data_IF_629709400004
#
_entry.id   IF_629709400004
#
_cell.length_a   1.000
_cell.length_b   1.000
_cell.length_c   1.000
_cell.angle_alpha   90.00
_cell.angle_beta   90.00
_cell.angle_gamma   90.00
#
_symmetry.space_group_name_H-M   'P 1'
#
loop_
_entity.id
_entity.type
_entity.pdbx_description
1 polymer ?
#
# COMPACT_ATOMS: atom_id res chain seq x y z
N UNK A 1 -17.54 42.69 -40.25
CA UNK A 1 -18.93 42.66 -39.02
C UNK A 1 -17.66 43.55 -37.67
N UNK A 2 -18.49 44.54 -37.13
CA UNK A 2 -18.25 44.93 -35.54
C UNK A 2 -18.06 43.67 -35.10
N UNK A 3 -16.92 44.15 -34.34
CA UNK A 3 -16.37 42.93 -33.15
C UNK A 3 -17.31 43.87 -31.92
N UNK A 4 -18.63 42.24 -31.73
CA UNK A 4 -19.25 42.39 -30.06
C UNK A 4 -18.38 41.66 -29.07
N UNK A 5 -18.55 42.84 -28.42
CA UNK A 5 -18.19 42.54 -26.70
C UNK A 5 -19.09 42.80 -25.58
N UNK A 6 -18.36 41.34 -24.89
CA UNK A 6 -19.45 41.93 -23.23
C UNK A 6 -18.10 41.95 -22.37
N UNK A 7 -18.84 42.63 -21.08
CA UNK A 7 -17.90 42.65 -20.02
C UNK A 7 -18.90 42.47 -18.44
N UNK A 8 -18.00 42.02 -17.59
CA UNK A 8 -18.52 41.50 -16.46
C UNK A 8 -18.17 42.45 -15.24
N UNK A 9 -19.21 42.99 -14.71
CA UNK A 9 -18.96 44.17 -13.12
C UNK A 9 -20.10 43.28 -12.15
N UNK A 10 -19.44 43.79 -11.27
CA UNK A 10 -20.16 43.41 -9.77
C UNK A 10 -20.78 42.15 -9.97
N UNK A 11 -19.94 40.79 -10.60
CA UNK A 11 -20.64 39.99 -10.96
C UNK A 11 -21.59 39.27 -11.38
N UNK A 12 -22.29 40.25 -12.69
CA UNK A 12 -23.26 40.34 -13.53
C UNK A 12 -22.66 40.51 -14.89
N UNK A 13 -23.39 40.09 -15.94
CA UNK A 13 -22.66 39.41 -17.36
C UNK A 13 -23.35 40.99 -18.34
N UNK A 14 -22.96 42.10 -18.84
CA UNK A 14 -23.68 42.49 -19.69
C UNK A 14 -23.33 42.78 -21.34
N UNK A 15 -24.24 43.66 -22.14
CA UNK A 15 -23.42 42.65 -23.59
C UNK A 15 -24.75 42.70 -24.68
N UNK A 16 -24.63 42.46 -25.70
CA UNK A 16 -23.31 42.83 -26.49
C UNK A 16 -23.22 44.36 -26.51
N UNK A 17 -22.00 44.94 -26.60
CA UNK A 17 -21.77 46.30 -26.63
C UNK A 17 -20.35 46.45 -27.98
N UNK A 18 -20.41 47.23 -28.98
CA UNK A 18 -19.40 48.01 -29.47
C UNK A 18 -18.10 48.17 -29.32
N UNK A 19 -16.72 47.63 -29.58
CA UNK A 19 -15.66 48.38 -28.86
C UNK A 19 -15.85 49.59 -28.92
N UNK A 20 -16.75 50.36 -29.73
CA UNK A 20 -16.58 52.15 -29.01
C UNK A 20 -17.39 52.25 -27.61
N UNK A 21 -18.70 51.34 -27.73
CA UNK A 21 -19.24 51.58 -26.16
C UNK A 21 -18.16 50.92 -25.08
N UNK A 22 -17.50 50.23 -25.54
CA UNK A 22 -16.46 49.99 -24.17
C UNK A 22 -14.99 50.52 -23.87
N UNK A 23 -14.89 51.61 -25.09
CA UNK A 23 -14.38 52.75 -24.70
C UNK A 23 -14.89 53.73 -23.56
N UNK A 24 -16.26 53.90 -24.15
CA UNK A 24 -16.68 55.00 -23.26
C UNK A 24 -17.14 54.47 -22.72
N UNK A 25 -17.12 53.36 -21.52
CA UNK A 25 -17.65 52.63 -20.63
C UNK A 25 -16.15 52.67 -19.61
N UNK A 26 -15.09 52.45 -20.19
CA UNK A 26 -13.71 52.37 -19.54
C UNK A 26 -13.36 53.85 -19.53
N UNK A 27 -13.55 55.48 -20.36
CA UNK A 27 -13.59 56.65 -20.30
C UNK A 27 -14.11 57.33 -19.38
N UNK A 28 -15.91 56.40 -19.04
CA UNK A 28 -16.83 57.06 -17.89
C UNK A 28 -15.76 56.39 -16.59
N UNK A 29 -15.17 55.52 -16.48
CA UNK A 29 -14.71 55.01 -15.07
C UNK A 29 -15.90 53.81 -14.52
N UNK A 30 -16.71 53.86 -15.65
CA UNK A 30 -17.62 52.79 -15.22
C UNK A 30 -17.57 50.97 -16.01
N UNK A 31 -16.51 51.10 -16.22
CA UNK A 31 -15.61 49.68 -16.29
C UNK A 31 -14.20 49.87 -15.93
N UNK A 32 -13.79 48.97 -14.73
CA UNK A 32 -12.75 49.07 -14.59
C UNK A 32 -11.36 48.28 -15.16
N UNK A 33 -10.05 48.58 -14.81
CA UNK A 33 -9.14 47.60 -15.22
C UNK A 33 -9.03 46.15 -15.08
N UNK A 34 -9.46 46.23 -13.97
CA UNK A 34 -9.68 44.63 -13.14
C UNK A 34 -11.33 43.65 -14.02
N UNK A 35 -12.25 44.63 -14.17
CA UNK A 35 -13.43 43.89 -14.79
C UNK A 35 -12.95 43.05 -16.12
N UNK A 36 -14.10 41.77 -16.35
CA UNK A 36 -13.39 41.08 -17.13
C UNK A 36 -14.20 41.58 -18.20
N UNK A 37 -13.72 40.97 -19.55
CA UNK A 37 -14.26 41.25 -20.72
C UNK A 37 -13.92 40.18 -21.68
N UNK A 38 -14.82 39.67 -22.78
CA UNK A 38 -14.65 38.65 -23.89
C UNK A 38 -15.77 39.34 -24.97
N UNK A 39 -14.79 39.02 -26.08
CA UNK A 39 -14.95 38.70 -27.27
C UNK A 39 -15.18 37.69 -28.11
N UNK A 40 -15.84 37.64 -29.24
CA UNK A 40 -15.86 36.18 -30.23
C UNK A 40 -14.35 36.28 -30.97
N UNK A 41 -13.81 34.99 -30.57
CA UNK A 41 -12.59 34.39 -30.30
C UNK A 41 -11.46 34.71 -29.49
N UNK A 42 -11.77 34.64 -28.06
CA UNK A 42 -11.26 34.33 -27.25
C UNK A 42 -12.09 33.14 -26.65
N UNK A 43 -11.29 32.25 -26.21
CA UNK A 43 -11.38 31.39 -25.26
C UNK A 43 -11.90 31.28 -23.77
N UNK A 44 -11.54 32.45 -23.51
CA UNK A 44 -11.60 32.60 -21.92
C UNK A 44 -11.80 34.54 -21.68
N UNK A 45 -12.34 34.74 -20.63
CA UNK A 45 -12.98 36.06 -20.17
C UNK A 45 -11.36 36.66 -19.50
N UNK A 46 -11.11 37.84 -20.21
CA UNK A 46 -9.93 38.75 -20.09
C UNK A 46 -9.88 39.98 -19.18
N UNK A 47 -8.99 40.13 -18.05
CA UNK A 47 -9.43 41.30 -17.39
C UNK A 47 -9.09 42.58 -18.65
N UNK A 48 -10.22 43.80 -18.33
CA UNK A 48 -10.25 45.07 -19.52
C UNK A 48 -8.40 45.61 -19.49
N UNK A 49 -7.86 45.84 -18.53
CA UNK A 49 -6.25 46.12 -18.64
C UNK A 49 -5.27 45.92 -19.82
N UNK A 50 -5.77 44.44 -20.12
CA UNK A 50 -5.26 43.81 -20.91
C UNK A 50 -5.68 44.18 -22.34
N UNK A 51 -6.62 45.07 -22.53
CA UNK A 51 -6.44 45.58 -23.68
C UNK A 51 -6.00 46.87 -24.11
N UNK A 52 -5.18 46.71 -24.97
CA UNK A 52 -4.41 47.75 -25.61
C UNK A 52 -4.99 49.02 -26.08
N UNK A 53 -4.55 50.15 -25.42
CA UNK A 53 -5.96 51.25 -25.89
C UNK A 53 -7.00 51.43 -25.04
N UNK A 54 -7.72 50.18 -24.24
CA UNK A 54 -8.85 50.83 -24.02
C UNK A 54 -9.07 51.82 -22.64
N UNK A 55 -7.85 52.05 -22.03
CA UNK A 55 -7.62 52.81 -20.84
C UNK A 55 -6.65 53.56 -21.15
N UNK A 56 -6.33 54.94 -20.95
CA UNK A 56 -5.74 56.09 -21.20
C UNK A 56 -4.30 55.78 -20.72
N UNK A 57 -3.47 55.35 -20.72
CA UNK A 57 -2.12 55.63 -20.24
C UNK A 57 -1.99 57.02 -19.55
N UNK A 58 -1.72 56.93 -18.53
CA UNK A 58 -1.22 58.50 -17.67
C UNK A 58 0.25 58.12 -17.91
N UNK A 59 1.09 59.36 -18.40
CA UNK A 59 1.91 59.81 -18.55
C UNK A 59 2.97 59.78 -17.06
N UNK A 60 3.88 59.09 -17.07
CA UNK A 60 5.34 59.41 -16.23
C UNK A 60 4.80 60.79 -15.81
N UNK A 61 5.06 60.12 -14.26
CA UNK A 61 5.35 60.89 -12.75
C UNK A 61 6.51 61.08 -12.74
N UNK A 62 7.85 61.40 -13.34
CA UNK A 62 9.26 62.27 -12.89
C UNK A 62 8.79 62.51 -11.31
N UNK A 63 10.38 61.81 -10.49
CA UNK A 63 10.20 62.16 -9.54
C UNK A 63 10.44 63.44 -9.00
N UNK A 64 10.26 63.66 -7.78
CA UNK A 64 10.60 64.92 -6.92
C UNK A 64 11.72 64.57 -6.31
N UNK A 65 12.85 65.59 -5.96
CA UNK A 65 13.93 64.54 -5.58
C UNK A 65 13.88 64.19 -4.34
N UNK A 66 14.09 63.06 -2.97
CA UNK A 66 14.53 62.96 -2.23
C UNK A 66 15.13 63.15 -1.37
N UNK A 67 14.69 63.84 0.15
CA UNK A 67 15.62 64.41 0.70
C UNK A 67 16.52 63.10 1.24
N UNK A 68 17.75 63.57 1.62
CA UNK A 68 19.06 62.51 2.02
C UNK A 68 18.67 61.84 3.39
N UNK A 69 17.90 60.79 3.09
CA UNK A 69 17.44 60.02 4.78
C UNK A 69 16.03 59.70 5.08
N UNK A 70 15.39 59.13 3.77
CA UNK A 70 14.12 58.01 3.60
C UNK A 70 14.64 56.50 2.99
N UNK A 71 15.48 55.76 3.94
CA UNK A 71 15.35 54.20 4.15
C UNK A 71 15.16 53.73 2.88
N UNK A 72 15.86 52.58 2.35
CA UNK A 72 15.40 51.39 1.34
C UNK A 72 14.62 50.74 1.90
N UNK A 73 12.78 50.89 1.78
CA UNK A 73 11.89 50.49 2.49
C UNK A 73 10.75 50.65 1.27
N UNK A 74 10.71 50.21 0.41
CA UNK A 74 10.06 50.70 -0.76
C UNK A 74 10.14 49.10 -1.57
N UNK A 75 10.26 48.25 -1.04
CA UNK A 75 9.54 46.72 -1.45
C UNK A 75 9.31 45.57 -0.19
N UNK A 76 8.46 45.85 0.58
CA UNK A 76 7.71 45.49 1.46
C UNK A 76 6.58 44.73 0.35
N UNK A 77 7.41 43.01 0.14
CA UNK A 77 6.91 41.87 -0.28
C UNK A 77 5.49 41.97 -0.20
N UNK A 78 4.65 41.73 -0.63
CA UNK A 78 3.04 40.93 -0.56
C UNK A 78 3.34 39.69 -0.17
N UNK A 79 2.69 39.28 0.67
CA UNK A 79 2.90 37.89 1.65
C UNK A 79 2.89 36.90 0.93
N UNK A 80 3.32 36.04 0.84
CA UNK A 80 3.55 34.65 -0.24
C UNK A 80 2.30 33.97 -0.12
N UNK A 81 1.83 32.97 -1.25
CA UNK A 81 0.62 32.40 -0.71
C UNK A 81 0.93 31.44 -0.31
N UNK A 82 0.10 30.93 0.94
CA UNK A 82 -0.04 30.26 1.97
C UNK A 82 -1.39 29.06 1.94
N UNK A 83 -1.36 27.96 2.58
CA UNK A 83 -2.29 27.16 3.02
C UNK A 83 -2.88 28.21 4.52
N UNK A 84 -3.76 28.35 5.26
CA UNK A 84 -4.50 28.55 5.98
C UNK A 84 -3.69 27.87 7.07
N UNK A 85 -2.75 28.12 7.92
CA UNK A 85 -1.97 26.78 8.95
C UNK A 85 -3.16 26.50 10.17
N UNK A 86 -4.38 26.98 10.43
CA UNK A 86 -5.11 26.61 11.43
C UNK A 86 -6.23 25.87 10.72
N UNK A 87 -6.43 25.98 9.26
CA UNK A 87 -6.80 24.65 8.74
C UNK A 87 -6.25 23.30 8.16
N UNK A 88 -5.22 23.98 8.02
CA UNK A 88 -4.09 22.68 7.97
C UNK A 88 -4.13 22.12 9.12
N UNK A 89 -4.14 22.36 10.57
CA UNK A 89 -4.43 21.46 11.70
C UNK A 89 -5.68 20.85 11.86
N UNK A 90 -6.99 21.48 11.43
CA UNK A 90 -8.38 21.09 11.47
C UNK A 90 -8.44 19.86 10.45
N UNK A 91 -7.92 19.83 9.16
CA UNK A 91 -8.13 19.05 8.54
C UNK A 91 -6.88 17.79 8.44
N UNK A 92 -6.15 17.77 9.33
CA UNK A 92 -4.55 16.98 9.45
C UNK A 92 -5.73 16.19 11.03
N UNK A 93 -6.63 16.28 11.56
CA UNK A 93 -7.40 15.51 12.82
C UNK A 93 -8.40 14.72 11.72
N UNK A 94 -8.89 14.69 10.47
CA UNK A 94 -9.48 13.66 9.58
C UNK A 94 -8.89 13.21 8.77
N UNK A 95 -7.53 14.10 8.55
CA UNK A 95 -6.41 13.16 7.76
C UNK A 95 -5.13 12.04 8.65
N UNK A 96 -4.48 13.06 8.64
CA UNK A 96 -2.96 12.29 9.17
C UNK A 96 -2.11 13.72 9.99
N UNK A 97 -1.59 13.40 11.10
CA UNK A 97 -0.40 14.40 11.23
C UNK A 97 0.68 14.36 10.28
N UNK A 98 0.60 13.31 9.15
CA UNK A 98 1.61 13.24 8.31
C UNK A 98 1.21 14.45 6.84
N UNK A 99 -0.09 14.31 6.41
CA UNK A 99 -0.62 14.96 5.93
C UNK A 99 -0.29 16.91 6.12
N UNK A 100 -0.55 17.02 7.26
CA UNK A 100 -0.54 17.94 8.31
C UNK A 100 1.14 18.59 7.80
N UNK A 101 2.17 17.45 8.47
CA UNK A 101 3.15 18.10 8.38
C UNK A 101 3.95 18.31 7.02
N UNK A 102 3.47 18.00 6.05
CA UNK A 102 3.74 18.10 4.74
C UNK A 102 3.02 19.63 4.13
N UNK A 103 1.72 19.82 4.28
CA UNK A 103 1.51 21.34 4.21
C UNK A 103 2.04 22.30 5.02
N UNK A 104 2.19 21.77 5.85
CA UNK A 104 3.23 22.99 7.04
C UNK A 104 5.00 23.14 6.33
N UNK A 105 5.34 22.29 5.76
CA UNK A 105 6.72 22.30 5.10
C UNK A 105 6.05 23.17 4.12
N UNK A 106 5.86 23.11 3.17
CA UNK A 106 5.44 23.78 2.07
C UNK A 106 4.84 25.03 2.17
N UNK A 107 4.27 25.63 3.68
CA UNK A 107 4.15 26.77 4.00
C UNK A 107 5.31 27.67 4.59
N UNK A 108 6.81 26.94 5.57
CA UNK A 108 7.74 27.07 5.54
C UNK A 108 9.01 27.37 4.32
N UNK A 109 8.51 26.74 3.53
CA UNK A 109 9.54 26.87 1.99
C UNK A 109 8.68 27.88 1.72
N UNK A 110 7.41 28.22 1.27
CA UNK A 110 7.30 29.76 0.82
C UNK A 110 7.51 31.38 1.80
N UNK A 111 7.90 30.74 2.49
CA UNK A 111 8.18 31.43 3.55
C UNK A 111 9.59 31.73 4.02
N UNK A 112 10.44 31.37 2.99
CA UNK A 112 11.78 30.81 3.15
C UNK A 112 12.63 30.72 4.52
N UNK A 113 11.81 29.97 5.00
CA UNK A 113 12.42 29.28 6.43
C UNK A 113 12.38 27.55 6.25
N UNK A 114 14.14 27.61 5.47
CA UNK A 114 14.17 26.10 5.36
C UNK A 114 14.40 24.91 6.17
N UNK A 115 14.86 25.89 7.05
CA UNK A 115 15.40 24.64 8.23
C UNK A 115 13.96 24.20 9.15
N UNK A 116 12.62 25.13 9.03
CA UNK A 116 11.57 25.02 9.75
C UNK A 116 10.79 23.74 8.81
N UNK A 117 10.90 24.22 7.24
CA UNK A 117 10.09 23.33 6.84
C UNK A 117 10.97 21.57 6.46
N UNK A 118 12.20 21.66 6.60
CA UNK A 118 12.69 20.36 7.39
C UNK A 118 12.36 19.72 8.24
N UNK A 119 12.15 20.50 9.42
CA UNK A 119 11.38 19.94 10.82
C UNK A 119 10.06 19.43 10.42
N UNK A 120 9.03 20.13 9.68
CA UNK A 120 7.63 19.73 9.22
C UNK A 120 7.77 18.38 8.32
N UNK A 121 8.45 18.69 7.72
CA UNK A 121 9.02 16.86 6.91
C UNK A 121 9.17 15.95 7.51
N UNK A 122 9.98 15.88 8.74
CA UNK A 122 10.30 14.84 9.74
C UNK A 122 8.64 14.37 10.19
N UNK A 123 7.87 15.11 10.32
CA UNK A 123 6.40 14.89 10.92
C UNK A 123 5.75 14.04 9.55
N UNK A 124 5.75 14.76 8.05
CA UNK A 124 5.21 13.61 7.17
C UNK A 124 5.83 12.68 6.81
N UNK A 125 7.38 12.22 7.00
CA UNK A 125 8.06 10.88 7.02
C UNK A 125 7.71 10.02 8.10
N UNK A 126 7.60 10.53 9.23
CA UNK A 126 7.15 9.64 10.66
C UNK A 126 5.83 8.84 10.62
N UNK A 127 4.98 8.98 9.54
CA UNK A 127 3.74 8.01 9.27
C UNK A 127 3.56 7.16 8.53
N UNK A 128 5.55 7.15 7.87
CA UNK A 128 5.62 5.52 7.12
C UNK A 128 6.50 5.10 7.83
N UNK A 129 6.78 5.43 9.00
CA UNK A 129 7.38 4.55 10.00
C UNK A 129 6.76 3.81 10.79
N UNK A 130 5.55 4.87 11.09
CA UNK A 130 4.18 4.58 12.36
C UNK A 130 3.66 3.33 11.56
N UNK A 131 2.66 3.63 10.03
CA UNK A 131 2.49 2.62 9.00
C UNK A 131 3.37 1.11 9.34
N UNK A 132 4.33 1.63 8.64
CA UNK A 132 5.49 0.29 8.62
C UNK A 132 5.88 -0.70 10.63
N UNK A 133 5.56 -0.05 11.62
CA UNK A 133 5.98 -0.71 13.03
C UNK A 133 4.24 -1.56 12.56
N UNK A 134 3.24 -0.75 12.63
CA UNK A 134 2.08 -1.08 12.38
C UNK A 134 1.93 -2.79 11.73
N UNK A 135 2.90 -2.76 10.83
CA UNK A 135 2.65 -3.97 9.40
C UNK A 135 3.59 -5.25 10.12
N UNK A 136 4.71 -4.56 11.12
CA UNK A 136 5.25 -5.01 12.27
C UNK A 136 4.70 -6.09 12.85
N UNK A 137 3.84 -5.38 13.57
CA UNK A 137 3.44 -6.20 14.82
C UNK A 137 1.91 -6.72 14.89
N UNK A 138 2.25 -7.76 15.93
CA UNK A 138 0.99 -8.16 15.62
C UNK A 138 -0.63 -8.12 15.29
N UNK A 139 -1.80 -8.67 15.24
CA UNK A 139 -3.14 -8.04 14.59
C UNK A 139 -3.88 -8.20 15.87
N UNK A 140 -3.43 -8.35 16.95
CA UNK A 140 -4.86 -8.56 18.44
C UNK A 140 -5.15 -7.03 18.38
N UNK A 141 -6.10 -7.26 19.51
CA UNK A 141 -7.15 -6.13 19.35
C UNK A 141 -6.55 -5.41 20.67
N UNK A 142 -5.47 -5.87 21.12
CA UNK A 142 -5.00 -4.59 22.43
C UNK A 142 -3.92 -4.05 21.92
N UNK A 143 -2.94 -4.83 20.88
CA UNK A 143 -2.40 -3.97 20.06
C UNK A 143 -2.83 -3.02 19.10
N UNK A 144 -4.00 -3.16 18.51
CA UNK A 144 -4.93 -2.28 17.31
C UNK A 144 -5.30 -1.10 18.37
N UNK A 145 -5.66 -1.25 19.31
CA UNK A 145 -6.11 0.05 20.28
C UNK A 145 -5.14 0.48 20.94
N UNK A 146 -3.99 0.24 21.42
CA UNK A 146 -2.29 0.52 21.36
C UNK A 146 -1.91 1.66 20.06
N UNK A 147 -2.31 1.53 19.38
CA UNK A 147 -2.01 2.18 18.10
C UNK A 147 -2.42 2.63 18.06
N UNK A 148 -4.16 3.06 18.24
CA UNK A 148 -5.24 4.32 17.86
C UNK A 148 -5.30 5.28 19.18
N UNK A 149 -4.33 5.06 20.05
CA UNK A 149 -4.10 6.14 21.12
C UNK A 149 -2.46 6.77 21.21
N UNK A 150 -1.75 5.85 20.92
CA UNK A 150 -0.59 6.27 20.29
C UNK A 150 -0.55 7.26 19.33
N UNK A 151 -1.34 6.97 18.27
CA UNK A 151 -1.53 7.64 16.99
C UNK A 151 -2.51 9.06 17.35
N UNK A 152 -3.44 9.08 17.94
CA UNK A 152 -4.08 9.95 18.76
C UNK A 152 -2.74 11.18 19.39
N UNK A 153 -2.19 10.58 20.30
CA UNK A 153 -1.00 11.23 20.54
C UNK A 153 0.24 11.98 20.17
N UNK A 154 0.22 11.25 18.93
CA UNK A 154 1.43 11.86 17.93
C UNK A 154 0.72 13.00 17.51
N UNK A 155 -0.41 12.70 16.79
CA UNK A 155 -1.22 14.13 16.05
C UNK A 155 -1.15 15.40 17.40
N UNK A 156 -2.04 15.26 18.65
CA UNK A 156 -1.67 16.01 19.63
C UNK A 156 -0.24 16.53 19.62
N UNK A 157 0.90 15.71 20.55
CA UNK A 157 1.87 16.46 20.35
C UNK A 157 2.70 17.24 18.71
N UNK A 158 2.08 16.69 17.71
CA UNK A 158 2.78 17.42 16.07
C UNK A 158 1.45 18.50 16.01
N UNK A 159 0.07 18.69 16.56
CA UNK A 159 -0.35 20.13 17.09
C UNK A 159 0.08 20.80 17.59
N UNK A 160 0.83 20.81 18.89
CA UNK A 160 1.47 21.30 19.79
C UNK A 160 2.80 22.13 19.13
N UNK A 161 3.91 20.87 18.81
CA UNK A 161 5.25 21.10 18.93
C UNK A 161 5.53 21.70 16.96
N UNK A 162 4.39 21.09 16.35
CA UNK A 162 4.66 21.74 14.62
C UNK A 162 3.76 22.83 14.55
N UNK A 163 2.21 22.79 14.68
CA UNK A 163 1.12 23.71 14.05
C UNK A 163 1.05 24.70 14.80
N UNK A 164 1.15 24.46 16.30
CA UNK A 164 1.15 26.03 16.88
C UNK A 164 2.18 26.98 16.46
N UNK A 165 3.53 26.53 16.59
CA UNK A 165 4.23 27.53 16.13
C UNK A 165 4.27 28.03 14.70
N UNK A 166 4.05 27.26 13.71
CA UNK A 166 3.69 28.00 12.23
C UNK A 166 2.23 29.34 12.19
N UNK A 167 1.29 28.72 13.47
CA UNK A 167 0.17 29.39 13.20
C UNK A 167 0.45 30.56 13.54
N UNK A 168 0.69 31.27 15.15
CA UNK A 168 1.84 32.03 16.19
C UNK A 168 2.72 32.83 15.13
N UNK A 169 3.55 32.23 14.18
CA UNK A 169 4.13 32.78 13.41
C UNK A 169 3.88 33.55 12.38
N UNK A 170 2.42 32.90 11.36
CA UNK A 170 1.91 33.22 10.59
C UNK A 170 1.54 34.60 11.31
N UNK A 171 0.22 34.63 12.22
CA UNK A 171 -0.63 35.60 13.31
C UNK A 171 0.18 37.00 13.18
N UNK A 172 1.74 36.64 13.91
CA UNK A 172 2.59 37.65 14.34
C UNK A 172 2.83 38.59 13.34
N UNK A 173 3.09 37.85 12.03
CA UNK A 173 4.36 38.62 11.38
C UNK A 173 3.35 39.20 9.72
N UNK A 174 2.22 38.43 9.56
CA UNK A 174 0.70 38.80 8.39
C UNK A 174 -0.30 38.98 9.29
N UNK A 175 -0.65 38.68 10.62
CA UNK A 175 -2.49 38.47 10.86
C UNK A 175 -3.13 37.85 9.75
N UNK A 176 -4.01 38.39 9.46
CA UNK A 176 -4.37 37.36 8.14
C UNK A 176 -4.19 38.26 6.84
N UNK A 177 -3.19 39.11 6.88
CA UNK A 177 -2.90 39.70 5.38
C UNK A 177 -2.11 38.74 4.63
N UNK A 178 -2.42 37.74 4.11
CA UNK A 178 -1.26 36.38 3.53
C UNK A 178 -2.01 35.98 2.15
N UNK A 179 -1.85 35.69 0.69
CA UNK A 179 -2.51 35.44 0.07
C UNK A 179 -3.34 33.97 0.38
N UNK A 180 -4.52 33.68 0.18
CA UNK A 180 -4.41 31.88 0.19
C UNK A 180 -4.52 30.83 -0.63
N UNK A 181 -3.93 30.09 -0.42
CA UNK A 181 -3.73 28.81 -1.31
C UNK A 181 -5.11 28.09 -1.59
N UNK A 182 -5.08 27.33 -2.70
CA UNK A 182 -6.53 26.94 -2.30
C UNK A 182 -6.33 24.86 -2.41
N UNK A 183 -7.57 24.54 -1.80
CA UNK A 183 -7.92 23.44 -1.14
C UNK A 183 -7.38 22.16 -2.14
N UNK A 184 -7.94 22.23 -2.94
CA UNK A 184 -8.68 21.20 -4.21
C UNK A 184 -7.45 19.75 -4.23
N UNK A 185 -6.49 20.67 -4.49
CA UNK A 185 -5.09 19.55 -5.11
C UNK A 185 -4.93 18.71 -3.54
N UNK A 186 -4.68 19.50 -2.74
CA UNK A 186 -4.42 18.67 -1.63
C UNK A 186 -5.43 17.89 -1.18
N UNK A 187 -6.38 17.71 -0.80
CA UNK A 187 -7.62 17.45 -0.68
C UNK A 187 -7.59 16.28 -1.34
N UNK A 188 -7.82 16.47 -2.85
CA UNK A 188 -8.27 15.77 -3.83
C UNK A 188 -7.29 13.90 -3.80
N UNK A 189 -5.80 14.90 -3.96
CA UNK A 189 -5.08 13.86 -3.65
C UNK A 189 -4.88 12.78 -2.30
N UNK A 190 -5.05 13.65 -1.04
CA UNK A 190 -5.33 12.88 -0.05
C UNK A 190 -6.41 11.93 -0.02
N UNK A 191 -7.62 12.03 -0.44
CA UNK A 191 -9.13 11.63 -0.58
C UNK A 191 -8.89 10.27 -1.60
N UNK A 192 -8.18 10.23 -2.48
CA UNK A 192 -7.69 9.91 -3.57
C UNK A 192 -6.81 8.34 -3.37
N UNK A 193 -5.57 8.89 -2.20
CA UNK A 193 -4.64 7.83 -1.65
C UNK A 193 -5.58 7.12 -0.58
N UNK A 194 -6.63 7.80 0.18
CA UNK A 194 -7.44 7.15 1.37
C UNK A 194 -8.49 6.26 0.45
N UNK A 195 -9.03 6.58 -0.54
CA UNK A 195 -9.91 5.75 -1.28
C UNK A 195 -8.80 4.57 -1.62
N UNK A 196 -8.36 4.44 -2.43
CA UNK A 196 -7.13 3.35 -3.30
C UNK A 196 -6.31 2.37 -1.73
N UNK A 197 -6.54 3.24 -0.26
CA UNK A 197 -6.06 2.44 0.38
C UNK A 197 -7.22 1.48 1.03
N UNK A 198 -8.31 1.75 1.36
CA UNK A 198 -9.99 1.47 1.04
C UNK A 198 -10.47 0.25 0.04
N UNK A 199 -9.94 0.73 -1.22
CA UNK A 199 -10.06 -0.56 -2.33
C UNK A 199 -9.87 -1.49 -2.09
N UNK A 200 -7.82 -1.20 -1.64
CA UNK A 200 -7.37 -2.13 -1.45
C UNK A 200 -8.00 -3.34 -0.45
N UNK A 201 -8.29 -2.92 0.89
CA UNK A 201 -8.67 -3.75 1.77
C UNK A 201 -10.79 -4.26 1.76
N UNK A 202 -11.22 -3.32 0.93
CA UNK A 202 -12.39 -3.34 0.80
C UNK A 202 -12.79 -4.60 -0.72
N UNK A 203 -11.85 -4.72 -1.35
CA UNK A 203 -11.97 -5.27 -2.81
C UNK A 203 -12.06 -6.54 -3.35
N UNK A 204 -11.30 -7.35 -2.30
CA UNK A 204 -11.72 -8.59 -1.75
C UNK A 204 -12.83 -9.23 -1.52
N UNK A 205 -12.85 -8.42 0.12
CA UNK A 205 -14.24 -8.46 0.44
C UNK A 205 -15.19 -7.93 -0.59
N UNK A 206 -15.53 -7.19 -1.51
CA UNK A 206 -16.34 -6.65 -2.33
C UNK A 206 -16.82 -7.71 -3.91
N UNK A 207 -15.49 -8.45 -4.59
CA UNK A 207 -15.21 -9.30 -5.55
C UNK A 207 -15.89 -10.62 -4.39
N UNK A 208 -15.98 -10.68 -3.02
CA UNK A 208 -16.69 -12.18 -2.92
C UNK A 208 -16.10 -13.35 -2.61
N UNK A 209 -14.75 -12.87 -2.60
CA UNK A 209 -13.42 -14.05 -2.34
C UNK A 209 -13.65 -14.36 -0.97
N UNK A 210 -13.70 -15.51 -0.50
CA UNK A 210 -13.95 -16.03 1.14
C UNK A 210 -12.35 -15.95 1.84
N UNK A 211 -12.56 -15.24 2.98
CA UNK A 211 -11.30 -15.02 3.88
C UNK A 211 -10.70 -16.45 3.72
N UNK A 212 -11.59 -17.72 3.69
CA UNK A 212 -10.30 -19.40 3.94
C UNK A 212 -9.88 -19.37 2.58
N UNK A 213 -10.50 -18.81 1.63
CA UNK A 213 -9.54 -18.61 0.17
C UNK A 213 -7.93 -17.75 0.63
N UNK A 214 -8.54 -16.77 0.58
CA UNK A 214 -7.02 -15.93 1.22
C UNK A 214 -6.13 -16.78 2.03
N UNK A 215 -6.97 -17.25 3.07
CA UNK A 215 -6.21 -17.69 3.98
C UNK A 215 -5.26 -19.17 3.25
N UNK A 216 -5.66 -19.64 2.38
CA UNK A 216 -4.74 -20.97 1.84
C UNK A 216 -3.85 -19.86 0.40
N UNK A 217 -4.40 -19.58 0.19
CA UNK A 217 -4.21 -18.61 -1.19
C UNK A 217 -2.94 -17.95 -1.27
N UNK A 218 -2.53 -17.60 0.75
CA UNK A 218 -1.75 -16.56 0.95
C UNK A 218 -0.90 -16.99 1.62
N UNK A 219 -0.91 -18.40 2.21
CA UNK A 219 -0.27 -19.20 2.95
C UNK A 219 0.65 -19.92 3.16
N UNK A 220 1.77 -20.29 3.79
CA UNK A 220 2.89 -20.42 3.79
C UNK A 220 2.92 -21.98 4.31
N UNK A 221 4.10 -22.43 3.79
CA UNK A 221 4.50 -24.51 4.22
C UNK A 221 5.19 -23.97 5.22
N UNK A 222 5.47 -24.44 6.06
CA UNK A 222 6.90 -24.40 6.73
C UNK A 222 8.13 -24.99 6.36
N UNK A 223 7.96 -25.89 5.80
CA UNK A 223 9.05 -26.03 4.33
C UNK A 223 9.51 -25.05 3.36
N UNK A 224 8.74 -24.04 3.26
CA UNK A 224 8.98 -23.14 2.18
C UNK A 224 8.52 -21.95 2.65
N UNK A 225 8.88 -21.09 3.60
CA UNK A 225 8.42 -19.87 4.39
C UNK A 225 8.84 -18.80 3.85
N UNK A 226 9.29 -18.81 2.57
CA UNK A 226 9.51 -17.84 1.04
C UNK A 226 8.23 -17.90 0.28
N UNK A 227 7.06 -18.43 0.23
CA UNK A 227 6.47 -18.62 -1.02
C UNK A 227 4.99 -19.13 -0.45
N UNK A 228 4.46 -18.17 -1.45
CA UNK A 228 2.68 -18.06 -0.81
C UNK A 228 2.37 -19.72 -1.91
N UNK A 229 1.50 -21.06 -1.19
CA UNK A 229 1.17 -21.89 -1.61
C UNK A 229 -0.13 -21.72 -3.28
N UNK A 230 -0.80 -20.67 -2.90
CA UNK A 230 -1.41 -20.44 -4.40
C UNK A 230 -0.89 -19.87 -5.25
N UNK A 231 0.58 -19.65 -5.58
CA UNK A 231 0.92 -19.46 -6.46
C UNK A 231 1.25 -20.48 -7.27
N UNK A 232 1.79 -21.72 -6.55
CA UNK A 232 2.54 -22.61 -7.00
C UNK A 232 1.23 -23.58 -7.66
N UNK A 233 0.12 -23.90 -6.77
CA UNK A 233 -1.20 -24.56 -7.55
C UNK A 233 -1.70 -23.72 -8.73
N UNK A 234 -2.00 -22.30 -8.45
CA UNK A 234 -2.31 -21.92 -10.20
C UNK A 234 -1.29 -22.10 -11.09
N UNK A 235 -0.39 -22.22 -10.62
CA UNK A 235 0.73 -22.41 -12.07
C UNK A 235 0.79 -23.99 -12.39
N UNK A 236 0.60 -25.15 -11.07
CA UNK A 236 0.54 -26.46 -11.50
C UNK A 236 -0.83 -27.12 -11.85
N UNK A 237 -1.96 -26.53 -11.57
CA UNK A 237 -2.98 -26.78 -12.23
C UNK A 237 -3.60 -26.57 -13.05
N UNK A 238 -3.99 -26.79 -14.17
CA UNK A 238 -4.87 -26.10 -15.65
C UNK A 238 -5.80 -25.77 -14.90
N UNK A 239 -6.41 -24.47 -15.52
CA UNK A 239 -7.69 -23.85 -14.82
C UNK A 239 -8.42 -24.25 -13.52
N UNK A 240 -7.54 -23.80 -12.42
CA UNK A 240 -7.51 -24.16 -11.09
C UNK A 240 -8.66 -23.17 -10.43
N UNK A 241 -9.93 -23.60 -9.95
CA UNK A 241 -11.22 -23.60 -9.58
C UNK A 241 -10.85 -23.99 -8.25
N UNK A 242 -11.22 -22.42 -7.09
CA UNK A 242 -11.45 -22.20 -5.45
C UNK A 242 -12.42 -22.13 -4.78
N UNK A 243 -13.26 -22.99 -4.17
CA UNK A 243 -14.35 -22.72 -3.90
C UNK A 243 -14.35 -23.25 -2.15
N UNK A 244 -15.27 -22.78 -1.54
CA UNK A 244 -15.16 -22.76 -0.10
C UNK A 244 -16.70 -24.06 0.19
N UNK A 245 -16.45 -24.99 0.91
CA UNK A 245 -17.46 -25.26 1.93
C UNK A 245 -17.64 -25.44 3.30
N UNK A 246 -18.74 -25.72 4.03
CA UNK A 246 -19.01 -25.34 5.08
C UNK A 246 -19.58 -27.11 5.68
N UNK A 247 -18.71 -27.96 6.52
CA UNK A 247 -18.89 -29.48 7.10
C UNK A 247 -20.35 -28.73 8.40
N UNK A 248 -21.06 -30.29 8.07
CA UNK A 248 -21.82 -30.59 9.19
C UNK A 248 -21.41 -29.64 11.02
N UNK A 249 -20.44 -29.64 10.97
CA UNK A 249 -19.24 -29.91 12.30
C UNK A 249 -19.02 -28.35 12.38
N UNK A 250 -19.08 -27.51 11.45
CA UNK A 250 -18.93 -26.42 11.06
C UNK A 250 -17.72 -25.64 10.74
N UNK A 251 -17.01 -26.90 10.37
CA UNK A 251 -15.57 -26.86 9.90
C UNK A 251 -15.36 -26.12 8.46
N UNK A 252 -14.36 -25.37 8.33
CA UNK A 252 -14.66 -24.76 6.95
C UNK A 252 -13.04 -25.60 6.06
N UNK A 253 -13.58 -25.58 5.02
CA UNK A 253 -12.37 -26.52 4.02
C UNK A 253 -12.37 -25.21 2.70
N UNK A 254 -11.40 -25.33 1.93
CA UNK A 254 -11.14 -24.77 0.69
C UNK A 254 -11.02 -25.89 -0.15
N UNK A 255 -11.91 -26.02 -1.24
CA UNK A 255 -11.43 -27.29 -2.43
C UNK A 255 -10.43 -26.23 -3.63
N UNK A 256 -9.40 -26.85 -4.02
CA UNK A 256 -9.25 -26.09 -4.81
C UNK A 256 -9.39 -27.18 -6.31
N UNK A 257 -9.70 -27.22 -7.15
CA UNK A 257 -9.83 -28.40 -8.31
C UNK A 257 -9.15 -27.90 -9.43
N UNK A 258 -8.82 -28.52 -10.23
CA UNK A 258 -8.13 -28.10 -11.37
C UNK A 258 -7.43 -29.89 -12.57
N UNK A 259 -7.35 -29.48 -13.77
CA UNK A 259 -6.55 -30.85 -14.48
C UNK A 259 -5.31 -30.68 -14.25
N UNK A 260 -4.71 -31.70 -14.27
CA UNK A 260 -3.30 -31.98 -14.35
C UNK A 260 -2.91 -33.00 -15.26
N UNK A 261 -1.37 -33.67 -15.24
CA UNK A 261 -0.92 -34.85 -15.52
C UNK A 261 -0.68 -35.99 -14.71
N UNK A 262 -0.98 -37.19 -14.70
CA UNK A 262 -0.46 -38.21 -13.46
C UNK A 262 0.17 -39.25 -14.16
N UNK A 263 1.08 -39.97 -14.03
CA UNK A 263 1.74 -40.93 -15.13
C UNK A 263 1.18 -40.87 -16.40
N UNK A 264 1.19 -39.80 -16.80
CA UNK A 264 1.19 -39.26 -18.30
C UNK A 264 -0.23 -39.28 -18.71
N UNK A 265 -1.13 -39.35 -17.69
CA UNK A 265 -2.44 -39.63 -18.07
C UNK A 265 -2.90 -38.42 -17.28
N UNK A 266 -4.33 -37.22 -17.92
CA UNK A 266 -4.93 -36.18 -17.31
C UNK A 266 -6.04 -36.59 -16.66
N UNK A 267 -5.53 -35.91 -15.52
CA UNK A 267 -6.74 -36.27 -14.17
C UNK A 267 -7.51 -35.11 -13.73
N UNK A 268 -7.96 -34.84 -13.46
CA UNK A 268 -9.10 -33.85 -12.39
C UNK A 268 -8.33 -34.31 -11.08
N UNK A 269 -7.78 -33.35 -10.70
CA UNK A 269 -7.40 -33.07 -9.06
C UNK A 269 -8.12 -32.17 -8.63
N UNK A 270 -8.19 -32.81 -7.38
CA UNK A 270 -9.26 -31.73 -6.15
C UNK A 270 -8.37 -31.76 -4.60
N UNK A 271 -7.90 -31.00 -4.97
CA UNK A 271 -6.81 -30.59 -3.23
C UNK A 271 -7.98 -30.05 -1.88
N UNK A 272 -8.15 -30.41 -0.77
CA UNK A 272 -8.82 -30.04 0.30
C UNK A 272 -7.53 -29.43 0.99
N UNK A 273 -8.32 -28.46 1.70
CA UNK A 273 -7.24 -27.55 3.04
C UNK A 273 -8.66 -27.58 4.13
N UNK A 274 -8.28 -27.99 4.82
CA UNK A 274 -9.44 -27.64 6.11
C UNK A 274 -8.43 -26.41 6.74
N UNK A 275 -9.29 -25.18 7.08
CA UNK A 275 -9.14 -23.89 7.31
C UNK A 275 -9.36 -23.41 8.74
N UNK A 276 -8.61 -22.98 9.90
CA UNK A 276 -9.07 -22.76 11.30
C UNK A 276 -7.96 -21.74 11.81
N UNK A 277 -9.01 -20.57 12.04
CA UNK A 277 -8.56 -19.40 11.99
C UNK A 277 -7.79 -18.41 11.08
N UNK A 278 -6.54 -18.95 11.14
CA UNK A 278 -5.44 -17.99 9.96
C UNK A 278 -4.74 -19.06 10.08
N UNK A 279 -4.66 -20.77 9.84
CA UNK A 279 -4.07 -21.61 9.90
C UNK A 279 -4.72 -22.80 8.74
N UNK A 280 -3.95 -23.47 7.81
CA UNK A 280 -4.20 -24.64 6.92
C UNK A 280 -3.63 -25.64 7.07
N UNK A 281 -4.51 -27.05 6.63
CA UNK A 281 -3.95 -27.94 6.75
C UNK A 281 -4.11 -28.35 5.36
N UNK A 282 -3.23 -29.46 4.69
CA UNK A 282 -3.66 -30.55 3.37
C UNK A 282 -4.46 -31.76 3.78
N UNK A 283 -5.81 -31.53 3.73
CA UNK A 283 -6.14 -33.39 4.29
C UNK A 283 -6.41 -33.86 3.46
N UNK A 284 -7.19 -34.04 2.24
CA UNK A 284 -6.85 -34.71 1.09
C UNK A 284 -6.92 -34.31 -0.48
N UNK A 285 -6.42 -34.91 -1.07
CA UNK A 285 -6.34 -35.30 -2.06
C UNK A 285 -7.05 -36.25 -3.26
N UNK A 286 -8.14 -35.67 -4.28
CA UNK A 286 -8.65 -36.77 -5.40
C UNK A 286 -7.94 -36.35 -6.43
N UNK A 287 -8.19 -37.43 -7.09
CA UNK A 287 -8.13 -37.96 -8.50
C UNK A 287 -9.18 -38.18 -9.05
N UNK A 288 -10.00 -37.45 -10.20
CA UNK A 288 -11.28 -38.23 -10.93
C UNK A 288 -12.26 -38.30 -9.70
N UNK A 289 -12.35 -37.85 -8.53
CA UNK A 289 -13.45 -38.20 -7.55
C UNK A 289 -13.07 -39.06 -6.58
N UNK A 290 -11.70 -39.97 -7.00
CA UNK A 290 -11.14 -40.91 -5.92
C UNK A 290 -9.79 -40.94 -4.93
N UNK A 291 -10.08 -40.60 -3.57
CA UNK A 291 -9.26 -40.00 -2.84
C UNK A 291 -7.80 -40.83 -3.17
N UNK A 292 -6.70 -39.99 -3.14
CA UNK A 292 -5.45 -40.60 -2.45
C UNK A 292 -4.96 -40.88 -1.47
N UNK A 293 -4.22 -41.58 -1.01
CA UNK A 293 -3.19 -41.72 0.01
C UNK A 293 -2.01 -40.26 0.20
N UNK A 294 -1.91 -40.35 1.66
CA UNK A 294 -1.30 -39.47 2.40
C UNK A 294 0.29 -39.43 1.49
N UNK A 295 0.71 -40.41 1.59
CA UNK A 295 2.01 -40.09 0.57
C UNK A 295 1.79 -39.23 -1.38
N UNK A 296 0.87 -39.65 -1.70
CA UNK A 296 0.54 -38.93 -3.01
C UNK A 296 0.12 -37.63 -2.82
N UNK A 297 -0.38 -37.31 -1.37
CA UNK A 297 -0.60 -36.27 -1.03
C UNK A 297 0.48 -35.17 -0.59
N UNK A 298 1.44 -35.31 -0.01
CA UNK A 298 2.59 -34.74 0.74
C UNK A 298 3.07 -34.44 -0.95
N UNK A 299 3.74 -36.14 -2.11
CA UNK A 299 4.49 -35.75 -2.86
C UNK A 299 3.77 -34.96 -4.04
N UNK A 300 2.34 -35.09 -4.53
CA UNK A 300 1.90 -33.47 -5.10
C UNK A 300 1.96 -32.53 -4.62
N UNK A 301 2.32 -32.37 -3.07
CA UNK A 301 2.98 -30.79 -2.75
C UNK A 301 3.88 -30.52 -2.91
N UNK A 302 4.84 -31.60 -2.61
CA UNK A 302 6.26 -30.90 -2.59
C UNK A 302 6.39 -30.98 -4.14
N UNK A 303 6.05 -31.35 -5.50
CA UNK A 303 6.39 -31.62 -6.45
C UNK A 303 5.80 -29.99 -6.89
N UNK A 304 4.65 -29.41 -6.49
CA UNK A 304 4.31 -28.69 -6.91
C UNK A 304 5.01 -26.96 -6.40
N UNK A 305 5.52 -27.15 -5.31
CA UNK A 305 6.17 -26.35 -4.51
C UNK A 305 7.71 -26.08 -5.37
N UNK A 306 8.31 -27.56 -5.73
CA UNK A 306 9.27 -27.34 -6.19
C UNK A 306 9.37 -26.75 -7.61
N UNK A 307 8.46 -27.58 -8.39
CA UNK A 307 8.38 -26.75 -9.99
C UNK A 307 7.85 -24.98 -9.82
N UNK A 308 7.07 -24.44 -9.37
CA UNK A 308 7.68 -23.40 -9.24
C UNK A 308 8.56 -22.74 -8.49
N UNK A 309 9.63 -23.35 -7.34
CA UNK A 309 10.73 -22.49 -7.33
C UNK A 309 11.94 -22.44 -8.77
N UNK A 310 11.77 -23.54 -9.34
CA UNK A 310 12.43 -24.09 -10.46
C UNK A 310 11.82 -23.25 -11.86
N UNK A 311 10.42 -22.57 -11.97
CA UNK A 311 10.13 -21.85 -12.94
C UNK A 311 10.40 -20.33 -12.40
N UNK A 312 10.37 -20.20 -11.11
CA UNK A 312 10.69 -18.80 -10.64
C UNK A 312 11.93 -17.74 -11.14
N UNK A 313 13.01 -18.81 -11.34
CA UNK A 313 14.33 -18.56 -11.53
C UNK A 313 15.06 -17.62 -10.67
N UNK A 314 15.95 -18.02 -9.69
CA UNK A 314 17.01 -17.32 -9.04
C UNK A 314 16.87 -15.62 -9.09
N UNK A 315 15.81 -14.96 -8.50
CA UNK A 315 16.02 -13.74 -7.85
C UNK A 315 15.27 -13.42 -6.94
N UNK A 316 14.61 -14.92 -6.52
CA UNK A 316 14.26 -14.49 -4.90
C UNK A 316 15.59 -14.65 -3.93
N UNK A 317 16.09 -13.50 -3.84
CA UNK A 317 17.02 -13.19 -2.84
C UNK A 317 16.95 -14.35 -1.43
N UNK A 318 18.10 -15.39 -1.43
CA UNK A 318 18.81 -15.84 -0.20
C UNK A 318 17.46 -15.98 0.65
N UNK A 319 17.05 -17.44 0.51
CA UNK A 319 17.30 -18.38 1.05
C UNK A 319 17.93 -19.19 1.48
N UNK A 320 18.83 -18.44 2.70
CA UNK A 320 19.87 -19.71 2.89
C UNK A 320 19.76 -20.51 3.52
N UNK A 321 19.85 -21.78 2.50
CA UNK A 321 19.46 -23.25 3.21
C UNK A 321 19.85 -23.35 4.98
N UNK A 322 19.87 -23.66 5.77
CA UNK A 322 20.90 -23.75 7.04
C UNK A 322 21.00 -25.37 6.27
N UNK A 323 21.96 -25.81 6.49
CA UNK A 323 23.36 -26.77 6.93
C UNK A 323 23.11 -27.62 5.88
N UNK A 324 23.33 -27.62 4.74
CA UNK A 324 23.79 -28.73 3.96
C UNK A 324 23.64 -30.28 4.31
N UNK A 325 22.15 -31.24 4.59
CA UNK A 325 22.06 -32.46 4.07
C UNK A 325 21.16 -32.35 2.71
N UNK A 326 22.14 -33.08 2.01
CA UNK A 326 21.67 -33.49 0.64
C UNK A 326 21.26 -34.81 -0.09
N UNK A 327 20.96 -35.01 -0.91
CA UNK A 327 20.44 -36.51 -1.22
C UNK A 327 22.10 -37.27 -0.99
N UNK A 328 22.96 -36.93 -1.30
CA UNK A 328 23.87 -37.44 -0.95
C UNK A 328 24.25 -38.18 0.30
N UNK A 329 23.21 -37.24 1.30
CA UNK A 329 23.59 -37.61 2.94
C UNK A 329 23.07 -38.87 2.68
N UNK A 330 21.79 -39.55 2.00
CA UNK A 330 20.99 -40.32 2.14
C UNK A 330 21.60 -41.81 2.20
N UNK A 331 23.22 -41.87 1.29
CA UNK A 331 23.62 -43.06 1.76
C UNK A 331 24.02 -43.36 2.97
N UNK A 332 24.46 -42.31 4.07
CA UNK A 332 25.19 -42.17 5.07
C UNK A 332 23.69 -43.20 6.08
N UNK A 333 22.49 -42.96 5.89
CA UNK A 333 21.21 -43.02 7.05
C UNK A 333 21.67 -45.02 6.37
N UNK A 334 21.56 -45.68 7.65
CA UNK A 334 21.50 -47.50 7.46
C UNK A 334 20.30 -47.84 8.72
N UNK A 335 20.03 -49.29 8.71
CA UNK A 335 19.08 -49.62 9.37
C UNK A 335 20.20 -49.76 11.13
N UNK A 336 19.23 -49.70 11.98
CA UNK A 336 19.98 -49.49 13.60
C UNK A 336 19.65 -47.94 14.20
N UNK A 337 20.17 -47.29 12.92
CA UNK A 337 20.54 -45.79 14.01
C UNK A 337 18.79 -45.13 14.49
N UNK A 338 19.29 -44.29 15.75
CA UNK A 338 18.12 -43.97 16.09
C UNK A 338 17.55 -42.50 15.01
N UNK A 339 16.30 -42.32 15.38
CA UNK A 339 16.09 -40.79 14.93
C UNK A 339 17.30 -39.67 14.86
N UNK A 340 17.71 -39.60 16.48
CA UNK A 340 18.56 -38.33 16.65
C UNK A 340 19.60 -38.33 16.04
N UNK A 341 20.48 -39.80 15.94
CA UNK A 341 21.67 -39.88 14.86
C UNK A 341 21.11 -39.53 13.42
N UNK A 342 19.81 -39.68 12.94
CA UNK A 342 19.44 -39.36 11.42
C UNK A 342 19.20 -37.71 11.64
N UNK A 343 18.60 -37.18 12.33
CA UNK A 343 18.35 -35.51 12.76
C UNK A 343 19.78 -34.84 13.22
N UNK A 344 21.01 -35.74 13.03
CA UNK A 344 22.48 -35.38 13.42
C UNK A 344 22.69 -34.86 11.81
N UNK A 345 22.40 -35.95 10.91
CA UNK A 345 22.16 -36.15 9.39
C UNK A 345 21.87 -34.93 9.12
N UNK A 346 20.77 -35.28 8.65
CA UNK A 346 19.42 -34.76 7.56
C UNK A 346 18.80 -33.61 8.47
N UNK A 347 18.83 -32.92 9.77
CA UNK A 347 18.47 -31.74 10.85
C UNK A 347 17.40 -32.61 10.79
N UNK A 348 16.28 -31.68 11.38
CA UNK A 348 15.03 -32.13 12.20
C UNK A 348 13.98 -32.64 10.82
N UNK A 349 13.68 -33.50 11.29
CA UNK A 349 12.17 -34.40 10.67
C UNK A 349 11.06 -33.93 11.09
N UNK A 350 10.05 -34.17 10.39
CA UNK A 350 8.70 -33.88 10.68
C UNK A 350 7.95 -35.40 10.21
N UNK A 351 7.17 -35.63 11.66
CA UNK A 351 6.82 -36.88 11.99
C UNK A 351 5.24 -36.49 11.00
N UNK A 352 5.27 -38.19 10.39
CA UNK A 352 3.89 -37.94 9.68
C UNK A 352 3.24 -39.62 9.42
N UNK A 353 3.74 -40.05 10.59
CA UNK A 353 2.66 -41.17 11.25
C UNK A 353 3.48 -41.81 12.19
N UNK A 354 2.61 -42.39 13.59
CA UNK A 354 3.04 -42.89 14.61
C UNK A 354 2.32 -43.93 15.15
N UNK A 355 1.89 -45.19 14.65
CA UNK A 355 1.40 -46.27 15.31
C UNK A 355 1.81 -47.29 16.24
N UNK A 356 1.44 -47.58 17.43
CA UNK A 356 1.55 -48.59 18.36
C UNK A 356 0.78 -50.03 18.02
N UNK A 357 1.37 -50.98 18.52
CA UNK A 357 0.50 -52.54 17.70
C UNK A 357 1.51 -53.09 19.08
N UNK A 358 1.05 -53.05 20.08
CA UNK A 358 1.47 -53.79 21.10
C UNK A 358 2.79 -53.63 21.26
N UNK A 359 3.73 -54.52 21.38
CA UNK A 359 4.94 -54.22 21.32
C UNK A 359 6.08 -53.63 20.76
N UNK A 360 5.35 -53.74 19.63
CA UNK A 360 5.95 -52.25 18.49
C UNK A 360 4.94 -51.05 18.19
N UNK A 361 6.31 -50.43 18.30
CA UNK A 361 5.96 -48.83 18.18
C UNK A 361 6.44 -48.35 16.13
N UNK A 362 5.86 -48.02 15.32
CA UNK A 362 6.18 -47.83 13.67
C UNK A 362 6.12 -46.10 13.81
N UNK A 363 7.06 -45.30 13.41
CA UNK A 363 7.50 -44.14 13.37
C UNK A 363 7.56 -43.65 12.02
N UNK A 364 6.94 -42.82 11.02
CA UNK A 364 7.72 -42.42 9.75
C UNK A 364 7.70 -40.91 10.03
N UNK A 365 9.29 -40.44 9.80
CA UNK A 365 9.78 -39.06 9.15
C UNK A 365 10.02 -38.61 7.76
N UNK A 366 9.28 -37.63 7.75
CA UNK A 366 9.92 -37.13 6.67
C UNK A 366 11.17 -35.88 6.76
N UNK A 367 12.04 -36.06 6.07
CA UNK A 367 13.33 -35.40 6.40
C UNK A 367 13.29 -34.39 5.04
N UNK A 368 13.23 -33.20 5.06
CA UNK A 368 13.26 -31.91 4.06
C UNK A 368 14.46 -31.64 3.57
N UNK A 369 15.31 -32.47 2.25
CA UNK A 369 16.37 -31.59 2.06
C UNK A 369 16.51 -30.87 0.84
N UNK A 370 17.65 -30.01 0.54
CA UNK A 370 17.53 -29.09 -0.51
C UNK A 370 16.89 -29.86 -1.95
N UNK A 371 17.46 -31.13 -2.36
CA UNK A 371 17.06 -31.97 -3.63
C UNK A 371 16.21 -32.98 -3.00
N UNK A 372 15.23 -32.82 -2.71
CA UNK A 372 14.06 -33.66 -2.66
C UNK A 372 13.76 -34.31 -0.61
N UNK A 373 12.57 -35.06 -0.81
CA UNK A 373 12.14 -35.79 0.86
C UNK A 373 13.11 -37.37 0.91
N UNK A 374 13.47 -37.24 2.02
CA UNK A 374 13.84 -39.00 2.70
C UNK A 374 13.06 -38.59 3.53
N UNK A 375 12.56 -40.31 3.21
CA UNK A 375 11.41 -40.84 4.07
C UNK A 375 11.94 -41.88 4.59
N UNK A 376 12.17 -42.02 6.31
CA UNK A 376 12.30 -42.83 7.07
C UNK A 376 11.61 -43.71 7.92
N UNK A 377 11.06 -44.50 7.81
CA UNK A 377 10.87 -45.58 8.77
C UNK A 377 11.03 -46.48 9.45
N UNK A 378 10.91 -45.58 11.10
CA UNK A 378 11.05 -46.78 12.15
C UNK A 378 10.34 -47.45 12.86
N UNK A 379 11.13 -48.40 13.29
CA UNK A 379 10.54 -49.69 14.59
C UNK A 379 11.24 -49.41 15.45
N UNK A 380 10.54 -49.16 16.40
CA UNK A 380 11.05 -49.34 17.89
C UNK A 380 12.04 -48.41 17.94
N UNK A 381 11.97 -46.93 17.64
CA UNK A 381 13.03 -46.06 17.33
C UNK A 381 13.85 -46.37 16.60
N UNK A 382 14.08 -47.09 15.83
CA UNK A 382 15.09 -47.29 15.28
C UNK A 382 14.88 -47.72 13.72
N UNK A 383 15.46 -46.97 12.85
CA UNK A 383 15.44 -47.02 11.12
C UNK A 383 14.84 -48.72 10.69
N UNK A 384 14.39 -49.03 9.80
CA UNK A 384 13.56 -50.41 9.56
C UNK A 384 14.01 -49.99 8.01
N UNK A 385 13.33 -48.74 7.55
CA UNK A 385 13.74 -48.65 6.35
C UNK A 385 13.87 -47.24 5.32
N UNK A 386 14.04 -46.99 4.18
CA UNK A 386 14.39 -45.19 4.10
C UNK A 386 13.55 -45.09 2.48
N UNK A 387 13.31 -44.29 1.85
CA UNK A 387 13.27 -44.25 0.66
C UNK A 387 13.79 -42.46 0.06
N UNK A 388 13.99 -42.41 -0.94
CA UNK A 388 14.16 -40.75 -1.54
C UNK A 388 13.10 -40.76 -2.50
N UNK A 389 12.61 -39.76 -2.44
CA UNK A 389 11.27 -39.26 -3.03
C UNK A 389 11.66 -38.22 -3.89
#
# INVERSE_FOLDING_TARGET
>A
MAKEWHYAKDGERHGPVTSQQLKKLATSGELQPTDLVWTEGNDEWKPASGIKGLFPTKPDSSTPPPVPGSMNTAKMDTAPALWNPTAIRLWSLLFTWGFGGFLMAQNWKSLGEHEKAKKSMIWFYSIFGFIFLGLITPDDDFTLKIFRFVGLGILAVWSIFSAQPQINYIKKRFENDYQRRSWGKPIGIVSACLCFLLAYTVLPTLLGTPAEILTVRYGKLDAYPGIGIGNAIDEFLSDPEWSVIESEDGNHFVNISGGMTYQENPVKALLQFLVVDDRFEFTALEFNGIVQNEIMRVSLMDKMMSNFIDSSGSDTGGVVPQKTASLADYDSIHSGMSQAEVEAILGSGTEVSNTEAGSVSMVIVNYFVPDGVITVNYTNGKVFSKAKL
#
